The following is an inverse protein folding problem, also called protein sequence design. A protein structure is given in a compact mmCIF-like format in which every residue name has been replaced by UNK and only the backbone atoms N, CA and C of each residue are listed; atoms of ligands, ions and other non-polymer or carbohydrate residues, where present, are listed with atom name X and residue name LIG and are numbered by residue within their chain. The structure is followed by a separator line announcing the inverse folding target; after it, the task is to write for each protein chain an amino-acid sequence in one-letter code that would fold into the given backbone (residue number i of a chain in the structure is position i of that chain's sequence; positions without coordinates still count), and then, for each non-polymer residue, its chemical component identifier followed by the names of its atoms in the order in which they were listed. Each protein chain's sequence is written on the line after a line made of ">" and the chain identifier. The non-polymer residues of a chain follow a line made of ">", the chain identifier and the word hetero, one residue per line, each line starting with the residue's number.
data_IF_275199023458
#
_entry.id   IF_275199023458
#
_cell.length_a   1.000
_cell.length_b   1.000
_cell.length_c   1.000
_cell.angle_alpha   90.00
_cell.angle_beta   90.00
_cell.angle_gamma   90.00
#
_symmetry.space_group_name_H-M   'P 1'
#
loop_
_entity.id
_entity.type
_entity.pdbx_description
1 polymer ?
#
# COMPACT_ATOMS: atom_id res chain seq x y z
N UNK A 1 21.75 8.82 0.15
CA UNK A 1 20.88 9.36 1.40
C UNK A 1 19.89 10.01 0.61
N UNK A 2 18.42 9.31 1.06
CA UNK A 2 17.59 9.91 0.74
C UNK A 2 17.03 10.82 1.56
N UNK A 3 16.83 11.74 0.49
CA UNK A 3 15.81 13.26 0.86
C UNK A 3 16.53 13.95 2.21
N UNK A 4 18.03 14.34 2.18
CA UNK A 4 18.52 14.85 3.48
C UNK A 4 18.46 13.83 4.51
N UNK A 5 18.20 12.73 5.02
CA UNK A 5 18.62 11.67 5.42
C UNK A 5 19.87 12.03 6.31
N UNK A 6 20.41 11.89 7.36
CA UNK A 6 21.66 11.74 8.01
C UNK A 6 21.99 11.06 8.92
N UNK A 7 21.02 9.60 8.98
CA UNK A 7 21.59 8.56 9.56
C UNK A 7 20.46 7.60 9.24
N UNK A 8 20.46 5.99 9.43
CA UNK A 8 19.81 5.11 8.77
C UNK A 8 18.01 5.62 9.26
N UNK A 9 17.48 5.89 10.56
CA UNK A 9 16.87 6.24 11.19
C UNK A 9 15.78 7.34 10.11
N UNK A 10 16.48 8.61 9.77
CA UNK A 10 16.27 9.41 9.36
C UNK A 10 15.64 9.01 7.80
N UNK A 11 16.55 7.94 6.84
CA UNK A 11 16.58 7.71 5.45
C UNK A 11 15.50 6.70 5.31
N UNK A 12 15.22 5.76 6.89
CA UNK A 12 14.30 4.87 6.88
C UNK A 12 12.78 5.33 6.99
N UNK A 13 12.46 6.27 7.94
CA UNK A 13 11.44 7.08 7.79
C UNK A 13 11.15 8.05 7.02
N UNK A 14 11.93 8.70 5.77
CA UNK A 14 12.23 8.94 4.73
C UNK A 14 11.40 8.18 3.39
N UNK A 15 11.42 6.52 3.58
CA UNK A 15 11.29 5.85 3.11
C UNK A 15 10.31 5.37 2.83
N UNK A 16 9.68 5.34 4.22
CA UNK A 16 8.00 4.59 4.57
C UNK A 16 7.07 5.90 4.29
N UNK A 17 7.50 6.76 4.59
CA UNK A 17 6.50 8.02 3.88
C UNK A 17 6.51 8.13 2.64
N UNK A 18 7.78 8.29 1.84
CA UNK A 18 7.58 8.20 0.36
C UNK A 18 6.48 7.19 -0.17
N UNK A 19 6.71 5.95 0.23
CA UNK A 19 5.89 4.13 0.17
C UNK A 19 4.29 5.19 0.98
N UNK A 20 3.92 5.75 1.43
CA UNK A 20 2.60 6.41 2.16
C UNK A 20 2.01 7.38 1.09
N UNK A 21 2.84 8.00 0.59
CA UNK A 21 2.29 9.08 -0.23
C UNK A 21 2.24 8.54 -1.51
N UNK A 22 2.52 7.52 -1.97
CA UNK A 22 2.31 5.99 -3.32
C UNK A 22 1.14 6.31 -2.68
N UNK A 23 0.81 5.09 -1.37
CA UNK A 23 -0.34 4.25 -1.30
C UNK A 23 -1.42 5.46 -1.75
N UNK A 24 -1.72 6.63 -0.60
CA UNK A 24 -2.34 7.69 -1.20
C UNK A 24 -2.89 8.25 -2.22
N UNK A 25 -1.93 8.26 -3.22
CA UNK A 25 -2.04 8.48 -4.73
C UNK A 25 -2.83 7.31 -5.28
N UNK A 26 -2.31 6.37 -5.07
CA UNK A 26 -2.63 4.96 -5.64
C UNK A 26 -4.75 4.74 -5.10
N UNK A 27 -4.83 5.37 -3.90
CA UNK A 27 -6.23 5.41 -3.84
C UNK A 27 -7.06 6.04 -4.35
N UNK A 28 -6.21 7.60 -4.49
CA UNK A 28 -7.11 8.80 -5.43
C UNK A 28 -6.93 8.41 -6.81
N UNK A 29 -6.55 6.99 -7.22
CA UNK A 29 -6.77 6.42 -8.64
C UNK A 29 -7.47 5.64 -8.38
N UNK A 30 -8.48 5.21 -7.45
CA UNK A 30 -9.13 3.85 -7.27
C UNK A 30 -10.49 4.38 -8.34
N UNK A 31 -10.88 5.56 -8.39
CA UNK A 31 -11.57 5.83 -9.49
C UNK A 31 -11.32 5.19 -10.65
N UNK A 32 -10.48 4.95 -11.17
CA UNK A 32 -9.94 4.08 -12.06
C UNK A 32 -10.56 3.09 -12.91
N UNK A 33 -11.03 1.94 -11.56
CA UNK A 33 -11.61 0.94 -11.56
C UNK A 33 -12.86 0.92 -11.31
N UNK A 34 -13.33 1.91 -11.95
CA UNK A 34 -15.25 2.11 -11.71
C UNK A 34 -15.17 1.74 -13.22
N UNK A 35 -14.63 2.23 -14.89
CA UNK A 35 -15.02 2.04 -15.98
C UNK A 35 -13.99 0.25 -16.58
N UNK A 36 -13.42 -0.34 -15.66
CA UNK A 36 -12.85 -1.22 -15.62
C UNK A 36 -14.51 -2.84 -15.06
N UNK A 37 -14.66 -2.34 -14.23
CA UNK A 37 -15.99 -3.04 -13.52
C UNK A 37 -17.49 -2.64 -14.26
N UNK A 38 -17.72 -1.30 -14.86
CA UNK A 38 -19.11 -1.25 -15.54
C UNK A 38 -19.86 -2.06 -16.01
N UNK A 39 -19.21 -3.60 -16.93
CA UNK A 39 -20.03 -4.75 -17.74
C UNK A 39 -20.03 -5.64 -16.36
N UNK A 40 -19.83 -5.83 -14.82
CA UNK A 40 -20.50 -6.67 -14.17
C UNK A 40 -21.62 -6.42 -13.69
N UNK A 41 -22.14 -7.60 -13.03
CA UNK A 41 -23.42 -7.47 -11.92
C UNK A 41 -23.14 -6.60 -10.98
N UNK A 42 -23.67 -5.75 -10.52
CA UNK A 42 -24.16 -4.96 -9.65
C UNK A 42 -23.79 -4.97 -8.37
N UNK A 43 -24.20 -6.30 -8.05
CA UNK A 43 -23.42 -6.73 -6.82
C UNK A 43 -21.98 -7.34 -6.89
N UNK A 44 -21.12 -7.72 -8.29
CA UNK A 44 -19.98 -7.99 -8.01
C UNK A 44 -19.43 -6.55 -8.21
N UNK A 45 -19.91 -5.50 -8.80
CA UNK A 45 -19.48 -4.00 -8.58
C UNK A 45 -19.40 -3.48 -7.38
N UNK A 46 -20.06 -3.71 -6.35
CA UNK A 46 -20.36 -3.03 -5.26
C UNK A 46 -19.23 -4.16 -4.24
N UNK A 47 -18.88 -5.14 -4.36
CA UNK A 47 -18.42 -5.89 -3.90
C UNK A 47 -16.77 -5.49 -3.86
N UNK A 48 -16.31 -5.71 -5.31
CA UNK A 48 -14.98 -5.31 -6.24
C UNK A 48 -14.73 -3.64 -5.47
N UNK A 49 -15.40 -2.92 -5.27
CA UNK A 49 -15.56 -1.78 -4.91
C UNK A 49 -15.35 -1.37 -3.10
N UNK A 50 -16.06 -2.11 -2.51
CA UNK A 50 -15.53 -2.07 -1.32
C UNK A 50 -14.51 -2.44 -1.13
N UNK A 51 -13.92 -3.91 -1.59
CA UNK A 51 -12.46 -5.12 -1.16
C UNK A 51 -11.51 -3.81 -2.03
N UNK A 52 -11.79 -2.95 -2.94
CA UNK A 52 -10.53 -2.33 -3.17
C UNK A 52 -10.36 -1.25 -2.59
N UNK A 53 -11.59 -0.46 -1.45
CA UNK A 53 -11.48 0.45 -0.82
C UNK A 53 -10.55 0.39 0.34
N UNK A 54 -11.46 -0.95 1.00
CA UNK A 54 -10.54 -1.16 2.45
C UNK A 54 -9.21 -1.92 2.13
N UNK A 55 -8.62 -2.51 1.15
CA UNK A 55 -7.79 -2.91 0.71
C UNK A 55 -6.00 -1.53 1.05
N UNK A 56 -6.93 -0.40 0.34
CA UNK A 56 -6.44 0.45 -0.32
C UNK A 56 -5.86 1.51 1.43
N UNK A 57 -7.29 1.58 2.17
CA UNK A 57 -7.84 2.22 3.76
C UNK A 57 -6.46 1.15 4.43
N UNK A 58 -6.53 -0.12 4.58
CA UNK A 58 -5.49 -0.97 5.20
C UNK A 58 -3.91 -0.75 4.96
N UNK A 59 -3.89 -0.38 3.45
CA UNK A 59 -2.58 -0.13 3.56
C UNK A 59 -1.95 0.93 3.70
N UNK A 60 -2.84 1.87 3.74
CA UNK A 60 -2.75 3.50 4.49
C UNK A 60 -2.27 2.94 5.57
N UNK A 61 -3.47 2.81 6.60
CA UNK A 61 -3.00 2.90 7.91
C UNK A 61 -1.89 2.05 8.92
N UNK A 62 -1.58 0.56 7.89
CA UNK A 62 -0.52 -0.02 7.91
C UNK A 62 0.80 0.83 8.08
N UNK A 63 0.89 1.62 6.66
CA UNK A 63 2.16 2.44 6.48
C UNK A 63 2.09 3.52 7.61
N UNK A 64 0.73 4.18 7.85
CA UNK A 64 0.76 5.28 8.87
C UNK A 64 1.37 4.42 10.04
N UNK A 65 0.73 3.42 10.55
CA UNK A 65 1.23 2.27 12.10
C UNK A 65 2.99 2.33 11.61
N UNK A 66 3.09 2.14 10.76
CA UNK A 66 4.75 1.93 10.41
C UNK A 66 5.46 2.49 11.16
N UNK A 67 4.71 4.02 10.73
CA UNK A 67 6.07 5.26 10.27
C UNK A 67 6.09 5.80 11.84
N UNK A 68 4.62 5.63 12.75
CA UNK A 68 4.54 5.69 13.97
C UNK A 68 5.51 4.84 15.07
N UNK A 69 5.42 3.54 14.67
CA UNK A 69 6.02 2.55 15.46
C UNK A 69 7.75 2.84 15.30
N UNK A 70 8.04 3.29 14.19
CA UNK A 70 9.53 3.74 13.92
C UNK A 70 10.04 4.91 14.75
N UNK A 71 9.19 5.79 15.28
CA UNK A 71 9.49 6.80 15.66
C UNK A 71 9.33 7.04 17.56
N UNK A 72 8.24 5.64 17.66
CA UNK A 72 8.24 5.16 19.32
C UNK A 72 9.43 4.07 19.44
N UNK A 73 10.23 3.86 18.61
CA UNK A 73 10.95 2.63 18.08
C UNK A 73 10.75 1.26 18.98
N UNK A 74 9.17 1.05 18.14
CA UNK A 74 8.70 -0.40 18.37
C UNK A 74 8.63 -1.28 17.43
N UNK A 75 9.73 -1.87 17.37
CA UNK A 75 10.06 -2.88 16.12
C UNK A 75 9.33 -3.77 15.55
N UNK A 76 8.41 -4.16 17.15
CA UNK A 76 7.65 -5.59 16.83
C UNK A 76 6.13 -4.74 15.28
N UNK A 77 5.94 -3.99 16.51
CA UNK A 77 4.62 -3.31 15.42
C UNK A 77 5.24 -2.73 14.21
N UNK A 78 6.04 -1.95 14.09
CA UNK A 78 6.74 -1.89 12.59
C UNK A 78 6.92 -2.58 11.94
N UNK A 79 7.35 -3.70 12.67
CA UNK A 79 7.38 -5.27 11.31
C UNK A 79 6.22 -5.70 10.89
N UNK A 80 5.22 -5.97 11.34
CA UNK A 80 4.12 -6.85 11.88
C UNK A 80 3.23 -5.43 10.79
N UNK A 81 3.03 -4.45 10.73
CA UNK A 81 1.92 -3.31 9.76
C UNK A 81 3.41 -2.82 8.93
N UNK A 82 4.42 -3.00 8.44
CA UNK A 82 4.99 -2.95 7.49
C UNK A 82 5.15 -3.70 6.65
N UNK A 83 4.92 -5.70 6.51
CA UNK A 83 4.72 -6.64 6.36
C UNK A 83 3.25 -6.82 5.71
N UNK A 84 2.40 -5.83 6.82
CA UNK A 84 1.17 -6.08 5.92
C UNK A 84 0.45 -5.28 5.00
N UNK A 85 1.40 -3.86 4.80
CA UNK A 85 1.26 -3.02 3.86
C UNK A 85 1.40 -3.02 2.71
N UNK A 86 0.08 -3.94 1.80
CA UNK A 86 0.36 -4.54 0.66
C UNK A 86 -0.97 -4.54 0.56
N UNK A 87 -1.75 -4.07 -1.27
CA UNK A 87 -2.90 -3.91 -1.73
C UNK A 87 -3.21 -5.08 -2.34
N UNK A 88 -3.12 -6.20 -2.21
CA UNK A 88 -3.72 -7.36 -3.00
C UNK A 88 -4.87 -7.50 -3.15
N UNK A 89 -5.47 -7.63 -2.30
CA UNK A 89 -6.79 -7.96 -1.92
C UNK A 89 -8.15 -7.00 -3.64
N UNK A 90 -7.26 -6.01 -3.82
CA UNK A 90 -8.02 -5.10 -4.82
C UNK A 90 -7.98 -6.13 -6.18
N UNK A 91 -6.45 -6.22 -6.51
CA UNK A 91 -6.05 -6.85 -7.54
C UNK A 91 -6.55 -8.76 -7.74
N UNK A 92 -6.45 -9.41 -6.72
CA UNK A 92 -7.97 -10.52 -6.32
C UNK A 92 -8.86 -10.58 -6.47
N UNK A 93 -9.56 -9.12 -6.22
CA UNK A 93 -11.06 -8.99 -6.21
C UNK A 93 -11.27 -8.96 -7.84
N UNK A 94 -10.50 -8.13 -8.61
CA UNK A 94 -10.51 -7.92 -10.24
C UNK A 94 -10.42 -9.15 -10.83
N UNK A 95 -9.32 -10.00 -10.56
CA UNK A 95 -8.85 -11.14 -11.27
C UNK A 95 -10.01 -12.47 -11.13
N UNK A 96 -10.93 -11.94 -9.91
CA UNK A 96 -11.97 -13.49 -9.75
C UNK A 96 -13.22 -12.77 -10.03
N UNK A 97 -13.14 -11.89 -11.19
CA UNK A 97 -14.23 -11.53 -11.92
C UNK A 97 -13.02 -11.39 -13.46
N UNK A 98 -12.42 -11.80 -14.28
CA UNK A 98 -11.88 -11.68 -14.86
C UNK A 98 -11.45 -10.47 -15.58
N UNK A 99 -11.60 -9.53 -14.44
CA UNK A 99 -11.29 -7.93 -14.95
C UNK A 99 -9.65 -7.72 -14.76
N UNK A 100 -9.56 -7.15 -15.20
CA UNK A 100 -7.35 -6.46 -15.90
C UNK A 100 -7.35 -5.42 -14.53
N UNK A 101 -6.70 -5.36 -13.71
CA UNK A 101 -6.83 -4.22 -12.74
C UNK A 101 -5.69 -2.94 -13.22
N UNK A 102 -6.60 -1.68 -13.66
CA UNK A 102 -5.97 -0.81 -14.22
C UNK A 102 -4.78 0.43 -13.53
N UNK A 103 -4.59 -0.66 -12.06
CA UNK A 103 -3.92 0.00 -11.24
C UNK A 103 -2.11 -1.23 -10.79
N UNK A 104 -2.33 -2.23 -11.49
CA UNK A 104 -1.47 -3.10 -11.21
C UNK A 104 -0.07 -2.63 -11.19
N UNK A 105 -0.05 -1.77 -12.47
CA UNK A 105 1.64 -1.24 -12.26
C UNK A 105 1.92 -0.49 -11.03
N UNK A 106 1.14 0.57 -10.36
CA UNK A 106 1.14 1.24 -9.82
C UNK A 106 1.38 0.52 -8.24
N UNK A 107 0.23 -0.23 -8.27
CA UNK A 107 0.52 -0.92 -7.06
C UNK A 107 1.39 -2.25 -6.83
N UNK A 108 2.17 -2.73 -7.89
CA UNK A 108 3.70 -3.68 -7.88
C UNK A 108 4.60 -2.76 -7.88
N UNK A 109 4.31 -1.24 -8.46
CA UNK A 109 5.45 -0.33 -7.29
C UNK A 109 5.43 -0.37 -5.91
N UNK A 110 4.51 -0.21 -5.56
CA UNK A 110 4.13 0.05 -3.87
C UNK A 110 4.40 -1.06 -3.04
N UNK A 111 4.42 -2.35 -3.60
CA UNK A 111 4.40 -3.48 -2.99
C UNK A 111 6.48 -3.52 -3.06
N UNK A 112 6.82 -2.98 -4.45
CA UNK A 112 8.46 -3.21 -3.97
C UNK A 112 8.78 -2.42 -3.11
N UNK A 113 8.20 -0.85 -3.01
CA UNK A 113 9.03 0.26 -1.94
C UNK A 113 8.60 -0.65 -0.78
N UNK A 114 7.40 -1.29 0.19
CA UNK A 114 7.11 -1.88 1.27
C UNK A 114 8.04 -2.91 1.04
N UNK A 115 8.56 -3.53 -0.09
CA UNK A 115 10.01 -4.76 0.53
C UNK A 115 11.13 -4.32 0.97
N UNK A 116 11.10 -2.97 -0.28
CA UNK A 116 12.63 -2.26 0.26
C UNK A 116 12.56 -1.20 1.64
N UNK A 117 11.60 -0.94 2.05
CA UNK A 117 11.42 -0.31 3.52
C UNK A 117 11.42 -1.55 4.59
N UNK A 118 10.97 -2.93 4.54
CA UNK A 118 11.32 -3.85 5.47
C UNK A 118 12.53 -4.28 4.86
N UNK A 119 12.95 -4.70 4.51
CA UNK A 119 14.66 -4.95 4.43
C UNK A 119 15.55 -3.80 4.85
N UNK A 120 15.05 -2.64 4.82
CA UNK A 120 16.28 -1.45 5.54
C UNK A 120 15.84 -1.66 7.14
N UNK A 121 14.23 -1.74 7.47
CA UNK A 121 13.89 -1.81 8.98
C UNK A 121 14.44 -2.75 9.70
N UNK A 122 15.16 -3.75 8.65
CA UNK A 122 16.00 -4.97 9.55
C UNK A 122 17.11 -4.90 9.61
N UNK A 123 17.91 -4.10 9.43
CA UNK A 123 19.03 -3.62 9.39
C UNK A 123 19.60 -2.56 10.58
N UNK A 124 18.40 -1.90 10.88
CA UNK A 124 18.31 -0.70 12.20
C UNK A 124 18.60 -1.39 13.56
#
# INVERSE_FOLDING_TARGET
>A
MVNGATNMHDATQNAIQATLDLAKKIQSMSRLIEPAIANLEPVSQESIRSTCKESFENTIDDLETSLQALKDNDQGTLLTHLSAATSSDCDDALTEFGVDNPLSKVSGILAKEVDNCLAVVQQI
#
